data_IF_847159791783
#
_entry.id   IF_847159791783
#
_cell.length_a   1.000
_cell.length_b   1.000
_cell.length_c   1.000
_cell.angle_alpha   90.00
_cell.angle_beta   90.00
_cell.angle_gamma   90.00
#
_symmetry.space_group_name_H-M   'P 1'
#
loop_
_entity.id
_entity.type
_entity.pdbx_description
1 polymer ?
#
# COMPACT_ATOMS: atom_id res chain seq x y z
N UNK A 1 10.20 -46.23 -14.25
CA UNK A 1 10.95 -45.80 -12.80
C UNK A 1 11.69 -44.30 -13.53
N UNK A 2 11.13 -43.18 -12.82
CA UNK A 2 12.30 -42.04 -12.63
C UNK A 2 12.38 -41.38 -14.27
N UNK A 3 11.13 -40.60 -13.84
CA UNK A 3 11.41 -38.64 -14.36
C UNK A 3 10.04 -37.75 -13.79
N UNK A 4 10.38 -37.98 -12.04
CA UNK A 4 9.51 -36.64 -11.49
C UNK A 4 9.86 -35.96 -10.97
N UNK A 5 10.63 -35.33 -11.24
CA UNK A 5 12.10 -34.34 -10.82
C UNK A 5 12.52 -33.52 -11.91
N UNK A 6 11.74 -32.63 -11.98
CA UNK A 6 12.06 -31.42 -13.06
C UNK A 6 10.84 -30.18 -12.69
N UNK A 7 10.15 -30.21 -11.56
CA UNK A 7 8.86 -29.25 -11.45
C UNK A 7 9.19 -28.82 -9.45
N UNK A 8 10.31 -28.16 -9.50
CA UNK A 8 10.45 -27.35 -8.25
C UNK A 8 10.29 -26.26 -9.11
N UNK A 9 9.33 -25.63 -9.60
CA UNK A 9 8.93 -24.79 -9.70
C UNK A 9 9.29 -23.17 -8.74
N UNK A 10 9.97 -22.26 -8.58
CA UNK A 10 10.21 -21.93 -8.03
C UNK A 10 9.25 -20.50 -7.31
N UNK A 11 8.81 -20.76 -5.94
CA UNK A 11 7.66 -20.49 -5.55
C UNK A 11 8.63 -19.14 -4.71
N UNK A 12 8.58 -18.01 -5.32
CA UNK A 12 9.22 -17.04 -4.86
C UNK A 12 8.24 -16.43 -3.67
N UNK A 13 8.29 -16.86 -2.55
CA UNK A 13 7.56 -16.72 -1.11
C UNK A 13 7.34 -15.12 -0.93
N UNK A 14 5.82 -14.83 -0.98
CA UNK A 14 5.75 -13.68 -0.70
C UNK A 14 6.22 -13.11 0.74
N UNK A 15 6.65 -11.56 0.45
CA UNK A 15 7.67 -11.02 2.27
C UNK A 15 6.64 -10.97 3.11
N UNK A 16 5.36 -11.04 3.05
CA UNK A 16 4.56 -11.39 3.89
C UNK A 16 3.49 -12.52 3.79
N UNK A 17 3.44 -13.42 4.09
CA UNK A 17 2.43 -14.16 4.04
C UNK A 17 1.25 -14.31 4.04
N UNK A 18 0.54 -14.42 3.10
CA UNK A 18 -1.33 -14.43 3.39
C UNK A 18 -1.89 -15.26 4.61
N UNK A 19 -1.59 -14.63 5.13
CA UNK A 19 -2.14 -15.21 6.37
C UNK A 19 -3.27 -15.63 6.27
N UNK A 20 -3.82 -17.12 6.36
CA UNK A 20 -4.82 -17.25 6.74
C UNK A 20 -6.04 -16.56 7.66
N UNK A 21 -6.51 -15.86 7.39
CA UNK A 21 -7.17 -15.16 8.92
C UNK A 21 -8.61 -15.68 8.46
N UNK A 22 -8.66 -16.44 9.81
CA UNK A 22 -10.24 -16.81 10.46
C UNK A 22 -11.36 -15.73 9.99
N UNK A 23 -12.09 -16.90 9.45
CA UNK A 23 -13.65 -15.38 9.24
C UNK A 23 -13.53 -14.51 10.06
N UNK A 24 -13.84 -14.88 11.56
CA UNK A 24 -14.26 -13.98 12.76
C UNK A 24 -13.36 -13.07 12.74
N UNK A 25 -11.90 -13.14 12.46
CA UNK A 25 -10.78 -12.49 12.67
C UNK A 25 -11.32 -11.37 11.65
N UNK A 26 -11.48 -11.77 10.77
CA UNK A 26 -11.73 -10.88 9.70
C UNK A 26 -12.65 -10.01 9.40
N UNK A 27 -13.85 -10.29 10.71
CA UNK A 27 -15.11 -9.29 10.78
C UNK A 27 -14.77 -8.46 11.81
N UNK A 28 -14.24 -8.72 12.81
CA UNK A 28 -13.60 -8.09 13.44
C UNK A 28 -12.72 -6.55 13.00
N UNK A 29 -11.42 -7.11 11.97
CA UNK A 29 -11.19 -6.08 11.17
C UNK A 29 -11.43 -5.28 10.89
N UNK A 30 -12.71 -5.38 10.04
CA UNK A 30 -13.25 -5.07 9.37
C UNK A 30 -14.31 -3.72 9.87
N UNK A 31 -14.64 -4.30 11.21
CA UNK A 31 -15.39 -3.40 12.46
C UNK A 31 -14.14 -2.13 12.70
N UNK A 32 -13.41 -2.78 13.31
CA UNK A 32 -11.91 -1.48 13.67
C UNK A 32 -11.34 -1.10 12.38
N UNK A 33 -11.48 -1.42 11.63
CA UNK A 33 -11.16 -0.26 10.24
C UNK A 33 -12.24 0.45 9.97
N UNK A 34 -13.66 0.35 9.85
CA UNK A 34 -14.36 1.39 9.90
C UNK A 34 -14.05 2.59 10.79
N UNK A 35 -13.87 2.25 11.81
CA UNK A 35 -14.16 3.22 13.09
C UNK A 35 -12.38 3.44 13.45
N UNK A 36 -11.65 3.29 12.82
CA UNK A 36 -10.36 3.83 12.28
C UNK A 36 -9.46 5.48 12.91
N UNK A 37 -9.29 5.44 13.54
CA UNK A 37 -8.74 6.75 13.87
C UNK A 37 -7.07 6.88 13.88
N UNK A 38 -6.50 7.04 12.48
CA UNK A 38 -4.97 7.13 12.28
C UNK A 38 -4.36 7.83 12.93
N UNK A 39 -3.23 7.80 13.74
CA UNK A 39 -2.51 8.21 14.88
C UNK A 39 -1.35 8.60 14.03
N UNK A 40 -0.53 9.88 14.10
CA UNK A 40 0.61 9.89 13.47
C UNK A 40 1.50 10.41 14.09
N UNK A 41 2.24 9.30 14.54
CA UNK A 41 4.09 9.77 15.64
C UNK A 41 4.91 10.99 15.05
N UNK A 42 4.69 11.01 13.85
CA UNK A 42 5.08 11.89 12.91
C UNK A 42 4.40 12.60 12.35
N UNK A 43 5.81 13.85 11.62
CA UNK A 43 4.85 15.30 10.90
C UNK A 43 4.35 14.77 9.48
N UNK A 44 3.29 15.49 9.12
CA UNK A 44 2.62 15.08 7.76
C UNK A 44 3.35 16.11 6.81
N UNK A 45 4.08 15.58 6.14
CA UNK A 45 4.47 16.39 4.48
C UNK A 45 3.99 17.54 4.05
N UNK A 46 4.20 18.84 3.36
CA UNK A 46 3.24 19.31 2.74
C UNK A 46 2.76 18.81 1.34
N UNK A 47 3.50 17.86 0.89
CA UNK A 47 3.12 17.46 -0.55
C UNK A 47 1.85 16.39 -0.09
N UNK A 48 1.94 15.64 1.24
CA UNK A 48 1.46 14.25 1.64
C UNK A 48 -0.50 15.36 1.90
N UNK A 49 -0.50 16.32 2.97
CA UNK A 49 -1.33 17.47 3.52
C UNK A 49 -2.29 17.44 2.51
N UNK A 50 -1.85 18.35 1.07
CA UNK A 50 -2.65 18.56 0.15
C UNK A 50 -3.56 17.63 -0.53
N UNK A 51 -3.12 16.14 -0.30
CA UNK A 51 -3.69 15.22 -0.67
C UNK A 51 -5.07 14.85 -0.23
N UNK A 52 -6.58 14.78 -0.61
CA UNK A 52 -7.72 14.91 -0.22
C UNK A 52 -8.47 13.64 -0.65
N UNK A 53 -8.19 12.38 -1.60
CA UNK A 53 -8.26 11.39 -2.09
C UNK A 53 -7.33 10.39 -2.26
N UNK A 54 -8.15 9.18 -2.18
CA UNK A 54 -7.06 8.48 -2.39
C UNK A 54 -7.16 7.46 -3.86
N UNK A 55 -7.73 7.96 -5.16
CA UNK A 55 -7.72 8.28 -6.46
C UNK A 55 -6.97 9.36 -7.10
N UNK A 56 -6.52 9.29 -8.45
CA UNK A 56 -5.44 9.47 -8.99
C UNK A 56 -5.98 11.88 -8.71
N UNK A 57 -4.56 12.00 -8.24
CA UNK A 57 -4.07 13.42 -8.21
C UNK A 57 -5.30 14.31 -9.35
N UNK A 58 -6.21 15.01 -8.97
CA UNK A 58 -6.95 16.01 -10.06
C UNK A 58 -5.52 17.49 -11.04
N UNK A 59 -6.43 17.55 -11.85
CA UNK A 59 -5.47 18.94 -12.55
C UNK A 59 -5.09 19.70 -11.34
N UNK A 60 -6.34 20.35 -10.54
CA UNK A 60 -6.16 21.39 -9.50
C UNK A 60 -5.23 20.81 -8.62
N UNK A 61 -4.79 19.94 -8.04
CA UNK A 61 -4.45 18.98 -7.08
C UNK A 61 -3.02 19.07 -7.18
N UNK A 62 -2.79 19.17 -8.88
CA UNK A 62 -1.32 19.58 -9.06
C UNK A 62 -0.92 20.59 -9.60
N UNK A 63 -1.64 21.88 -9.74
CA UNK A 63 -1.50 22.99 -10.33
C UNK A 63 -1.17 23.21 -8.39
N UNK A 64 -1.77 23.31 -7.39
CA UNK A 64 -1.72 23.79 -6.28
C UNK A 64 -0.37 23.39 -5.74
N UNK A 65 -0.05 21.93 -5.90
CA UNK A 65 1.81 21.40 -5.60
C UNK A 65 2.55 22.40 -6.26
N UNK A 66 2.10 22.92 -7.71
CA UNK A 66 3.29 23.49 -8.42
C UNK A 66 3.35 24.89 -8.07
N UNK A 67 2.54 25.26 -7.65
CA UNK A 67 2.28 27.00 -7.06
C UNK A 67 2.87 26.87 -5.73
N UNK A 68 2.67 25.92 -4.70
CA UNK A 68 3.46 25.70 -3.87
C UNK A 68 4.80 25.77 -3.62
N UNK A 69 5.21 25.63 -5.13
CA UNK A 69 7.28 25.00 -5.40
C UNK A 69 7.87 23.47 -4.43
N UNK A 70 6.13 22.62 -4.53
CA UNK A 70 6.69 21.01 -4.06
C UNK A 70 7.76 20.48 -5.11
N UNK A 71 8.48 19.56 -4.60
CA UNK A 71 8.85 18.64 -5.30
C UNK A 71 8.20 17.32 -5.73
N UNK A 72 7.72 17.19 -7.19
CA UNK A 72 7.20 15.54 -6.83
C UNK A 72 8.28 14.81 -7.96
N UNK A 73 9.32 13.81 -7.09
CA UNK A 73 9.46 12.37 -7.64
C UNK A 73 9.21 11.57 -8.45
N UNK A 74 9.34 11.75 -10.00
CA UNK A 74 8.36 11.30 -10.77
C UNK A 74 9.88 9.39 -10.86
N UNK A 75 8.91 8.72 -11.87
CA UNK A 75 9.81 7.65 -11.94
C UNK A 75 9.72 6.17 -11.00
N UNK A 76 10.64 5.26 -11.03
CA UNK A 76 10.45 4.13 -10.42
C UNK A 76 10.60 4.12 -9.04
N UNK A 77 9.59 3.07 -8.13
CA UNK A 77 9.98 2.63 -6.84
C UNK A 77 11.40 1.90 -6.87
N UNK A 78 12.45 2.46 -5.81
CA UNK A 78 13.55 1.95 -5.24
C UNK A 78 13.68 0.38 -4.35
N UNK A 79 14.04 -0.03 -3.92
CA UNK A 79 14.27 -1.61 -3.18
C UNK A 79 13.92 -0.38 -1.94
N UNK A 80 14.72 0.58 -1.52
CA UNK A 80 14.39 1.07 -0.06
C UNK A 80 12.96 1.54 0.24
N UNK A 81 12.51 2.32 -0.79
CA UNK A 81 11.11 2.86 -1.16
C UNK A 81 10.17 1.74 -0.82
N UNK A 82 10.34 0.08 -1.36
CA UNK A 82 9.54 -0.80 -1.47
C UNK A 82 9.57 -1.77 -0.19
N UNK A 83 10.92 -1.66 0.59
CA UNK A 83 11.18 -1.98 2.04
C UNK A 83 10.16 -0.75 3.14
N UNK A 84 10.17 0.24 3.02
CA UNK A 84 9.53 1.11 3.77
C UNK A 84 8.31 1.12 3.75
N UNK A 85 7.87 0.98 2.38
CA UNK A 85 6.12 1.25 2.41
C UNK A 85 5.55 -0.28 3.03
N UNK A 86 6.09 -1.49 3.14
CA UNK A 86 5.97 -2.53 3.69
C UNK A 86 6.01 -2.37 5.55
N UNK A 87 7.14 -1.80 5.85
CA UNK A 87 7.48 -1.51 7.39
C UNK A 87 6.28 -0.79 7.80
N UNK A 88 6.07 0.46 6.81
CA UNK A 88 4.81 1.53 7.02
C UNK A 88 3.73 1.19 7.63
N UNK A 89 3.31 -0.02 6.46
CA UNK A 89 2.30 -1.04 6.27
C UNK A 89 2.16 -1.94 7.90
N UNK A 90 3.51 -2.73 8.18
CA UNK A 90 3.11 -3.04 9.12
C UNK A 90 3.32 -2.22 10.54
N UNK A 91 4.01 -1.41 10.81
CA UNK A 91 3.81 -0.62 11.77
C UNK A 91 2.09 0.31 12.20
N UNK A 92 1.51 0.11 11.36
CA UNK A 92 0.14 0.60 11.04
C UNK A 92 -0.74 -0.65 11.73
N UNK A 93 -0.24 -1.90 10.81
CA UNK A 93 -1.56 -2.68 11.20
C UNK A 93 -0.92 -3.00 13.22
N UNK A 94 0.31 -2.75 13.22
CA UNK A 94 0.50 -2.86 14.86
C UNK A 94 -0.14 -2.04 16.03
N UNK A 95 0.16 -0.43 15.50
CA UNK A 95 -0.23 0.38 16.68
C UNK A 95 -1.88 0.30 16.32
N UNK A 96 -2.17 -0.41 15.24
CA UNK A 96 -3.95 0.20 15.80
C UNK A 96 -4.78 -1.37 15.83
N UNK A 97 -3.82 -2.57 16.06
CA UNK A 97 -4.26 -3.68 16.18
C UNK A 97 -5.05 -4.76 15.35
N UNK A 98 -4.53 -4.16 13.87
CA UNK A 98 -5.11 -4.65 12.43
C UNK A 98 -4.27 -6.17 12.20
N UNK A 99 -4.88 -6.96 11.58
CA UNK A 99 -4.66 -8.00 10.92
C UNK A 99 -3.68 -7.67 9.69
N UNK A 100 -2.45 -8.02 9.42
CA UNK A 100 -1.30 -7.97 8.56
C UNK A 100 -2.18 -8.26 7.12
N UNK A 101 -3.27 -8.64 6.93
CA UNK A 101 -4.03 -8.96 5.60
C UNK A 101 -4.39 -7.41 4.91
N UNK A 102 -3.37 -7.33 3.56
CA UNK A 102 -3.57 -6.36 2.96
C UNK A 102 -4.52 -6.02 1.68
N UNK A 103 -5.50 -7.37 1.63
CA UNK A 103 -6.52 -7.54 1.29
C UNK A 103 -7.33 -6.54 1.76
N UNK A 104 -7.94 -6.54 2.65
CA UNK A 104 -8.89 -5.54 3.36
C UNK A 104 -9.02 -4.10 3.09
N UNK A 105 -7.52 -3.94 3.00
CA UNK A 105 -7.42 -2.70 2.48
C UNK A 105 -7.33 -2.19 1.21
N UNK A 106 -7.23 -2.85 0.20
CA UNK A 106 -7.42 -2.89 -1.32
C UNK A 106 -9.57 -2.94 -1.63
N UNK A 107 -10.15 -3.43 -0.92
CA UNK A 107 -10.91 -3.30 -0.48
C UNK A 107 -11.91 -3.00 0.48
N UNK A 108 -11.27 -1.18 0.74
CA UNK A 108 -11.51 -0.38 2.29
C UNK A 108 -13.18 -0.44 2.04
N UNK A 109 -13.56 -0.85 3.62
CA UNK A 109 -15.04 -0.72 4.09
C UNK A 109 -15.37 0.27 2.97
N UNK A 110 -17.07 -0.18 2.79
CA UNK A 110 -17.64 0.68 1.88
C UNK A 110 -18.14 2.31 3.37
N UNK A 111 -18.55 1.44 4.56
CA UNK A 111 -19.10 2.73 5.32
C UNK A 111 -18.16 3.62 6.18
N UNK A 112 -16.55 3.31 5.84
CA UNK A 112 -15.20 3.88 6.06
C UNK A 112 -15.07 5.44 5.53
N UNK A 113 -15.21 6.56 6.45
CA UNK A 113 -14.85 7.68 5.85
C UNK A 113 -13.64 8.12 4.88
N UNK A 114 -13.76 9.03 4.18
CA UNK A 114 -13.04 9.23 3.13
C UNK A 114 -11.68 9.53 3.76
N UNK A 115 -11.47 10.44 4.74
CA UNK A 115 -10.77 11.20 5.26
C UNK A 115 -9.56 9.60 6.23
N UNK A 116 -10.18 9.21 7.01
CA UNK A 116 -9.77 7.72 7.02
C UNK A 116 -8.73 7.04 6.43
N UNK A 117 -9.05 6.90 5.23
CA UNK A 117 -8.53 6.57 3.89
C UNK A 117 -7.18 7.12 3.89
N UNK A 118 -7.34 8.80 3.36
CA UNK A 118 -6.58 9.15 3.18
C UNK A 118 -5.11 9.00 4.06
N UNK A 119 -5.24 9.18 5.29
CA UNK A 119 -4.74 9.10 6.50
C UNK A 119 -4.31 8.10 6.47
N UNK A 120 -4.59 6.65 6.26
CA UNK A 120 -4.25 5.64 6.19
C UNK A 120 -3.12 5.51 5.16
N UNK A 121 -2.97 6.18 4.00
CA UNK A 121 -2.77 6.44 2.24
C UNK A 121 -1.21 7.16 3.02
N UNK A 122 -1.45 8.25 3.50
CA UNK A 122 -0.46 9.02 4.65
C UNK A 122 0.50 8.49 5.00
N UNK A 123 -0.37 8.02 5.82
CA UNK A 123 0.91 6.98 6.71
C UNK A 123 1.87 6.02 5.93
N UNK A 124 1.37 4.94 5.15
CA UNK A 124 2.16 4.34 3.95
C UNK A 124 3.16 5.30 3.22
N UNK A 125 3.03 6.37 3.56
CA UNK A 125 3.60 7.21 2.43
C UNK A 125 4.91 7.82 3.24
N UNK A 126 4.76 7.93 4.76
CA UNK A 126 5.93 8.27 5.76
C UNK A 126 7.54 7.72 5.22
N UNK A 127 8.30 9.06 5.57
CA UNK A 127 9.39 8.58 5.33
C UNK A 127 9.41 8.89 3.04
N UNK A 128 8.57 9.33 2.44
CA UNK A 128 8.24 9.80 1.34
C UNK A 128 7.89 10.83 0.46
N UNK A 129 8.38 11.84 1.27
CA UNK A 129 7.56 13.15 1.21
C UNK A 129 7.87 13.72 -0.05
N UNK A 130 8.70 13.77 -0.74
CA UNK A 130 8.41 13.59 -2.60
C UNK A 130 7.78 12.92 -3.59
N UNK A 131 6.92 11.68 -2.96
CA UNK A 131 6.20 10.93 -3.47
C UNK A 131 4.80 11.48 -2.96
N UNK A 132 3.89 11.38 -4.49
CA UNK A 132 2.64 11.74 -4.35
C UNK A 132 1.97 10.19 -3.77
N UNK A 133 0.98 10.16 -2.75
CA UNK A 133 0.64 9.49 -1.75
C UNK A 133 0.21 8.16 -2.42
N UNK A 134 -0.81 8.58 -4.06
CA UNK A 134 -1.91 8.17 -4.73
C UNK A 134 -0.76 6.79 -5.44
N UNK A 135 0.56 7.26 -5.68
CA UNK A 135 1.62 6.41 -6.46
C UNK A 135 2.28 5.90 -5.68
N UNK A 136 2.23 5.83 -3.96
CA UNK A 136 3.21 5.11 -3.39
C UNK A 136 2.01 3.85 -2.72
N UNK A 137 0.44 4.29 -2.90
CA UNK A 137 -0.70 3.13 -2.43
C UNK A 137 -0.71 2.48 -3.29
N UNK A 138 -0.45 2.52 -5.13
CA UNK A 138 -0.54 2.05 -6.55
C UNK A 138 0.77 0.46 -6.44
N UNK A 139 1.73 1.02 -5.55
CA UNK A 139 2.97 0.74 -5.21
C UNK A 139 2.91 -0.26 -4.25
N UNK A 140 2.17 0.34 -2.87
CA UNK A 140 2.19 -0.60 -2.19
C UNK A 140 0.86 -2.08 -2.80
N UNK A 141 -0.28 -1.64 -3.32
CA UNK A 141 -0.68 -2.79 -3.93
C UNK A 141 -0.40 -3.50 -4.70
N UNK A 142 0.82 -3.27 -5.89
CA UNK A 142 1.40 -4.13 -6.64
C UNK A 142 2.25 -5.27 -5.67
N UNK A 143 2.96 -4.44 -4.73
CA UNK A 143 3.99 -5.31 -3.64
C UNK A 143 3.28 -6.05 -3.06
N UNK A 144 1.67 -6.49 -2.80
CA UNK A 144 1.33 -7.14 -1.82
C UNK A 144 -0.07 -8.03 -2.75
N UNK A 145 -0.22 -7.41 -3.74
CA UNK A 145 -1.05 -8.28 -4.98
C UNK A 145 -0.26 -8.72 -5.89
N UNK A 146 1.30 -9.17 -5.73
CA UNK A 146 1.65 -9.97 -6.79
C UNK A 146 2.37 -11.35 -6.62
N UNK A 147 0.86 -12.04 -5.68
CA UNK A 147 0.41 -13.57 -5.99
C UNK A 147 0.17 -13.89 -6.94
N UNK A 148 0.18 -12.88 -8.27
CA UNK A 148 -1.01 -13.45 -9.26
C UNK A 148 -0.55 -13.27 -10.26
N UNK A 149 -0.03 -11.61 -10.91
CA UNK A 149 0.55 -11.61 -11.90
C UNK A 149 1.97 -11.95 -12.67
N UNK A 150 1.40 -13.61 -13.10
CA UNK A 150 2.22 -13.80 -13.73
C UNK A 150 2.92 -13.03 -15.28
N UNK A 151 3.71 -12.21 -15.35
CA UNK A 151 3.90 -11.46 -16.33
C UNK A 151 4.98 -12.20 -17.26
N UNK A 152 4.58 -12.91 -18.46
CA UNK A 152 4.82 -13.84 -19.19
C UNK A 152 6.19 -12.65 -19.77
N UNK A 153 7.48 -13.05 -19.69
CA UNK A 153 8.51 -12.71 -20.74
C UNK A 153 7.96 -12.66 -21.88
N UNK A 154 8.08 -11.33 -22.40
CA UNK A 154 8.00 -11.45 -23.65
C UNK A 154 9.54 -12.13 -24.68
N UNK A 155 9.17 -13.09 -24.70
CA UNK A 155 10.96 -13.70 -25.89
C UNK A 155 10.54 -13.16 -27.04
N UNK A 156 11.22 -12.23 -27.28
CA UNK A 156 11.44 -12.01 -28.48
C UNK A 156 12.30 -13.05 -29.22
N UNK A 157 11.21 -13.40 -30.30
CA UNK A 157 12.29 -14.32 -31.00
C UNK A 157 13.39 -13.29 -32.43
#
# INVERSE_FOLDING_TARGET
KRNEESIRKRQRKSIIPVICTDPEELEDDIEKLRNLIVLFPFSIPPLHALTTRTTTPTKELLEKIRQQNLSIKSGPFSKEEDEKIIENWKQLCREHGLGMNPSLFFKFPTKMKMETKVDILRYLAHDMDDRLVHRVYIRFRHLLQQDHIKTGRFSPE
#
